data_IF_552879469593
#
_entry.id   IF_552879469593
#
_cell.length_a   1.000
_cell.length_b   1.000
_cell.length_c   1.000
_cell.angle_alpha   90.00
_cell.angle_beta   90.00
_cell.angle_gamma   90.00
#
_symmetry.space_group_name_H-M   'P 1'
#
loop_
_entity.id
_entity.type
_entity.pdbx_description
1 polymer ?
#
# COMPACT_ATOMS: atom_id res chain seq x y z
N UNK A 1 -14.60 -2.95 17.36
CA UNK A 1 -13.30 -2.63 17.25
C UNK A 1 -12.43 -3.91 17.73
N UNK A 2 -11.16 -4.59 17.51
CA UNK A 2 -10.47 -4.99 18.54
C UNK A 2 -9.38 -4.45 19.21
N UNK A 3 -8.75 -4.18 20.33
CA UNK A 3 -8.19 -4.04 21.10
C UNK A 3 -6.85 -4.92 21.79
N UNK A 4 -6.21 -4.98 22.21
CA UNK A 4 -4.91 -5.23 22.75
C UNK A 4 -3.34 -4.23 23.07
N UNK A 5 -3.43 -4.17 25.04
CA UNK A 5 -2.40 -3.55 25.53
C UNK A 5 -1.69 -4.33 25.40
N UNK A 6 -0.34 -3.83 26.02
CA UNK A 6 0.73 -3.98 26.15
C UNK A 6 1.61 -2.66 27.05
N UNK A 7 2.48 -4.19 27.70
CA UNK A 7 3.43 -3.51 28.86
C UNK A 7 4.72 -4.06 28.76
N UNK A 8 5.57 -3.22 28.96
CA UNK A 8 7.02 -4.02 29.10
C UNK A 8 7.20 -4.37 30.54
N UNK A 9 6.62 -4.69 31.31
CA UNK A 9 6.43 -5.79 32.40
C UNK A 9 5.78 -6.89 32.49
N UNK A 10 4.49 -7.20 31.77
CA UNK A 10 3.60 -7.98 31.55
C UNK A 10 3.58 -8.48 30.33
N UNK A 11 3.67 -8.00 29.13
CA UNK A 11 3.89 -8.56 27.55
C UNK A 11 2.43 -8.26 27.19
N UNK A 12 2.21 -9.07 26.40
CA UNK A 12 0.34 -8.74 25.89
C UNK A 12 -0.41 -9.31 26.89
N UNK A 13 -1.29 -8.15 26.91
CA UNK A 13 -2.79 -8.30 28.06
C UNK A 13 -3.94 -9.00 26.98
N UNK A 14 -5.08 -9.57 27.74
CA UNK A 14 -6.01 -10.29 26.86
C UNK A 14 -6.38 -9.47 26.14
N UNK A 15 -6.74 -9.85 24.87
CA UNK A 15 -7.73 -9.36 23.44
C UNK A 15 -8.90 -9.22 24.00
N UNK A 16 -9.38 -7.91 23.36
CA UNK A 16 -11.01 -7.14 23.71
C UNK A 16 -11.70 -7.15 22.35
N UNK A 17 -12.62 -7.64 21.64
CA UNK A 17 -13.67 -6.73 21.15
C UNK A 17 -14.68 -5.85 21.38
N UNK A 18 -14.65 -5.09 21.64
CA UNK A 18 -16.07 -4.05 21.93
C UNK A 18 -16.03 -3.45 20.82
N UNK A 19 -17.45 -2.71 21.19
CA UNK A 19 -18.21 -1.58 20.56
C UNK A 19 -17.38 -0.27 19.72
N UNK A 20 -17.21 0.16 18.44
CA UNK A 20 -16.71 1.12 18.28
C UNK A 20 -17.04 2.04 19.10
N UNK A 21 -15.83 2.58 19.69
CA UNK A 21 -15.63 4.06 21.17
C UNK A 21 -14.47 4.88 20.67
N UNK A 22 -14.34 5.95 21.54
CA UNK A 22 -12.89 6.91 21.25
C UNK A 22 -11.95 6.20 22.31
N UNK A 23 -11.04 6.37 22.18
CA UNK A 23 -9.72 6.16 23.16
C UNK A 23 -9.36 7.08 23.57
N UNK A 24 -9.45 6.58 25.03
CA UNK A 24 -8.95 7.59 26.38
C UNK A 24 -7.64 7.30 26.40
N UNK A 25 -6.69 8.26 26.03
CA UNK A 25 -5.36 8.40 26.07
C UNK A 25 -4.97 9.42 26.87
N UNK A 26 -4.10 9.29 27.94
CA UNK A 26 -3.15 10.62 28.18
C UNK A 26 -2.58 11.63 27.80
N UNK A 27 -2.60 12.96 27.61
CA UNK A 27 -1.89 13.72 26.65
C UNK A 27 -0.72 13.49 27.33
N UNK A 28 -0.02 13.00 28.03
CA UNK A 28 1.62 13.03 27.99
C UNK A 28 2.27 11.46 27.14
N UNK A 29 0.96 10.99 26.92
CA UNK A 29 1.24 9.57 25.80
C UNK A 29 1.90 9.78 24.88
N UNK A 30 3.01 8.92 24.52
CA UNK A 30 4.58 9.53 23.55
C UNK A 30 3.92 9.80 22.04
N UNK A 31 2.85 8.82 21.51
CA UNK A 31 2.73 8.96 20.20
C UNK A 31 2.27 10.41 19.80
N UNK A 32 1.76 10.91 20.88
CA UNK A 32 1.29 12.84 20.72
C UNK A 32 2.17 13.31 20.10
N UNK A 33 3.49 13.03 20.77
CA UNK A 33 4.77 14.12 20.54
C UNK A 33 5.90 13.57 20.01
N UNK A 34 5.83 12.00 19.70
CA UNK A 34 7.53 11.44 18.69
C UNK A 34 6.67 10.47 17.94
N UNK A 35 5.78 10.41 17.69
CA UNK A 35 4.70 9.80 16.24
C UNK A 35 5.59 8.07 16.52
N UNK A 36 5.52 7.95 17.86
CA UNK A 36 5.57 5.99 18.04
C UNK A 36 4.29 5.67 17.68
N UNK A 37 3.65 5.43 16.08
CA UNK A 37 2.61 4.93 15.42
C UNK A 37 3.15 4.37 14.42
N UNK A 38 2.55 2.88 14.23
CA UNK A 38 2.69 1.97 13.13
C UNK A 38 1.24 1.88 12.22
N UNK A 39 0.98 1.13 10.91
CA UNK A 39 -0.40 0.80 10.58
C UNK A 39 -0.41 -0.23 9.77
N UNK A 40 -1.34 -1.34 9.59
CA UNK A 40 -1.56 -1.85 8.27
C UNK A 40 -2.54 -1.20 7.37
N UNK A 41 -3.17 -1.51 6.31
CA UNK A 41 -4.21 -1.52 5.71
C UNK A 41 -4.37 -2.66 4.82
N UNK A 42 -5.32 -3.81 5.78
CA UNK A 42 -6.11 -5.09 4.70
C UNK A 42 -7.65 -4.52 4.20
N UNK A 43 -8.06 -5.70 3.54
CA UNK A 43 -9.67 -5.70 3.10
C UNK A 43 -9.79 -7.12 3.63
N UNK A 44 -10.96 -7.08 4.15
CA UNK A 44 -12.00 -8.19 3.94
C UNK A 44 -13.35 -8.66 2.85
N UNK A 45 -13.07 -9.13 2.06
CA UNK A 45 -13.89 -9.59 0.66
C UNK A 45 -15.26 -10.50 1.10
N UNK A 46 -16.40 -9.83 0.40
CA UNK A 46 -17.30 -11.36 0.77
C UNK A 46 -17.36 -11.97 -0.75
N UNK A 47 -17.03 -13.52 -1.21
CA UNK A 47 -17.35 -14.08 -2.27
C UNK A 47 -18.76 -14.16 -2.55
N UNK A 48 -19.01 -15.01 -3.84
CA UNK A 48 -20.03 -15.43 -4.44
C UNK A 48 -21.11 -16.31 -3.88
N UNK A 49 -20.24 -17.35 -2.76
CA UNK A 49 -20.94 -18.51 -1.91
C UNK A 49 -20.86 -17.38 -0.02
N UNK A 50 -20.89 -16.23 0.06
CA UNK A 50 -21.14 -15.33 1.07
C UNK A 50 -19.41 -15.67 1.82
N UNK A 51 -19.03 -16.66 1.99
CA UNK A 51 -17.85 -16.65 2.66
C UNK A 51 -16.80 -15.70 2.82
N UNK A 52 -16.59 -15.11 3.92
CA UNK A 52 -15.84 -13.79 4.25
C UNK A 52 -14.04 -14.01 3.71
N UNK A 53 -13.30 -13.40 3.44
CA UNK A 53 -11.62 -13.65 2.73
C UNK A 53 -10.81 -12.21 3.39
N UNK A 54 -9.97 -12.99 3.46
CA UNK A 54 -8.72 -11.83 4.13
C UNK A 54 -7.54 -11.98 2.41
N UNK A 55 -7.10 -11.07 2.20
CA UNK A 55 -6.21 -11.31 1.11
C UNK A 55 -4.49 -11.07 1.50
N UNK A 56 -4.11 -12.28 1.56
CA UNK A 56 -2.20 -12.57 2.29
C UNK A 56 -2.55 -11.60 3.50
N UNK A 57 -2.61 -11.80 4.58
CA UNK A 57 -3.07 -11.35 5.84
C UNK A 57 -1.64 -11.46 6.12
N UNK A 58 -0.73 -12.74 6.44
CA UNK A 58 0.48 -12.92 6.85
C UNK A 58 1.53 -12.02 6.66
N UNK A 59 1.31 -11.66 5.07
CA UNK A 59 2.12 -10.28 4.36
C UNK A 59 2.18 -8.99 5.00
N UNK A 60 1.04 -8.62 5.80
CA UNK A 60 0.40 -7.31 6.28
C UNK A 60 1.13 -7.24 7.65
N UNK A 61 0.67 -8.80 8.64
CA UNK A 61 1.42 -8.87 9.80
C UNK A 61 2.96 -9.00 10.12
N UNK A 62 4.07 -9.31 9.14
CA UNK A 62 5.18 -9.60 8.87
C UNK A 62 5.95 -8.12 8.38
N UNK A 63 4.77 -7.13 8.33
CA UNK A 63 5.31 -6.02 7.40
C UNK A 63 5.09 -5.01 8.67
N UNK A 64 3.56 -5.31 9.58
CA UNK A 64 3.64 -4.45 11.18
C UNK A 64 4.68 -5.03 11.94
N UNK A 65 4.92 -6.23 12.12
CA UNK A 65 6.09 -6.22 12.88
C UNK A 65 7.60 -5.85 12.66
N UNK A 66 7.95 -5.52 11.16
CA UNK A 66 8.99 -5.26 10.84
C UNK A 66 8.88 -3.53 10.98
N UNK A 67 7.65 -2.94 11.04
CA UNK A 67 7.29 -1.71 11.15
C UNK A 67 7.50 -1.29 12.54
N UNK A 68 6.85 -2.12 13.73
CA UNK A 68 7.17 -1.96 15.22
C UNK A 68 8.63 -1.64 15.40
N UNK A 69 9.00 -2.57 15.28
CA UNK A 69 10.76 -3.03 15.58
C UNK A 69 11.56 -1.84 15.32
N UNK A 70 11.00 -1.12 13.74
CA UNK A 70 12.16 -0.28 13.85
C UNK A 70 11.91 0.84 15.07
N UNK A 71 10.85 1.12 15.30
CA UNK A 71 10.60 2.52 15.96
C UNK A 71 10.58 2.01 17.65
N UNK A 72 10.91 0.83 18.09
CA UNK A 72 10.56 0.49 19.81
C UNK A 72 9.53 -0.23 19.99
N UNK A 73 8.52 -0.11 19.18
CA UNK A 73 7.37 -1.18 19.79
C UNK A 73 7.61 -2.60 19.74
N UNK A 74 6.22 -2.93 20.48
CA UNK A 74 6.37 -4.53 21.22
C UNK A 74 6.29 -5.22 19.66
N UNK A 75 6.84 -6.63 19.26
CA UNK A 75 6.45 -7.15 18.15
C UNK A 75 5.10 -8.23 18.64
N UNK A 76 4.62 -8.66 18.20
CA UNK A 76 3.78 -9.92 18.40
C UNK A 76 3.81 -11.25 17.16
N UNK A 77 2.83 -12.24 17.92
CA UNK A 77 2.71 -13.69 16.97
C UNK A 77 1.84 -13.42 16.36
N UNK A 78 2.33 -13.61 14.94
CA UNK A 78 1.74 -13.23 13.91
C UNK A 78 0.27 -14.05 13.23
N UNK A 79 0.52 -15.68 13.37
CA UNK A 79 -0.86 -16.28 13.39
C UNK A 79 -1.79 -15.72 14.46
N UNK A 80 -1.89 -15.56 15.56
CA UNK A 80 -2.34 -15.42 16.89
C UNK A 80 -3.04 -14.11 16.42
N UNK A 81 -2.70 -13.10 15.83
CA UNK A 81 -3.11 -11.84 15.57
C UNK A 81 -4.22 -11.83 14.34
N UNK A 82 -3.68 -12.72 13.12
CA UNK A 82 -5.23 -13.37 12.21
C UNK A 82 -5.80 -13.94 12.74
N UNK A 83 -5.43 -14.55 13.35
CA UNK A 83 -6.89 -15.28 14.39
C UNK A 83 -8.04 -14.34 14.97
N UNK A 84 -7.36 -13.31 15.73
CA UNK A 84 -8.42 -12.25 16.58
C UNK A 84 -8.94 -11.17 15.23
N UNK A 85 -7.81 -11.04 14.39
CA UNK A 85 -8.62 -10.17 13.15
C UNK A 85 -9.49 -10.86 12.43
N UNK A 86 -10.07 -12.52 12.15
CA UNK A 86 -10.70 -12.83 11.48
C UNK A 86 -11.46 -13.17 12.29
N UNK A 87 -11.41 -13.53 14.09
CA UNK A 87 -12.54 -13.45 14.90
C UNK A 87 -13.62 -12.10 14.78
N UNK A 88 -12.75 -10.77 14.94
CA UNK A 88 -13.47 -9.65 14.75
C UNK A 88 -14.19 -9.63 13.17
N UNK A 89 -13.48 -9.85 12.34
CA UNK A 89 -14.09 -9.94 11.08
C UNK A 89 -15.45 -10.59 10.48
N UNK A 90 -15.42 -11.97 11.40
CA UNK A 90 -16.93 -12.76 11.60
C UNK A 90 -18.15 -11.61 12.08
N UNK A 91 -17.22 -10.96 13.81
CA UNK A 91 -18.32 -10.74 14.06
C UNK A 91 -19.25 -9.57 13.31
N UNK A 92 -18.33 -8.44 12.70
CA UNK A 92 -18.85 -7.55 11.66
C UNK A 92 -19.13 -7.94 10.48
N UNK A 93 -19.18 -9.17 9.80
CA UNK A 93 -19.37 -9.51 8.58
C UNK A 93 -20.76 -9.26 7.57
N UNK A 94 -21.54 -8.46 8.56
CA UNK A 94 -22.52 -7.78 8.08
C UNK A 94 -22.35 -6.13 7.87
N UNK A 95 -20.70 -6.15 7.58
CA UNK A 95 -20.60 -4.64 7.37
C UNK A 95 -19.56 -4.83 5.77
N UNK A 96 -19.54 -5.97 5.52
CA UNK A 96 -18.94 -6.20 4.07
C UNK A 96 -19.47 -6.37 3.01
N UNK A 97 -19.32 -5.22 2.28
CA UNK A 97 -20.55 -5.23 1.16
C UNK A 97 -20.53 -6.67 0.27
N UNK A 98 -21.66 -7.17 -0.22
CA UNK A 98 -21.41 -7.99 -1.12
C UNK A 98 -21.44 -7.59 -2.98
N UNK A 99 -21.20 -5.93 -3.13
CA UNK A 99 -21.04 -6.02 -4.55
C UNK A 99 -19.45 -5.74 -4.38
N UNK A 100 -19.10 -6.64 -5.87
CA UNK A 100 -17.44 -6.49 -6.32
C UNK A 100 -17.01 -4.88 -6.64
N UNK A 101 -15.65 -4.69 -6.00
CA UNK A 101 -15.79 -3.35 -5.70
C UNK A 101 -15.51 -2.69 -4.86
N UNK A 102 -16.09 -3.53 -3.56
CA UNK A 102 -16.18 -2.61 -2.49
C UNK A 102 -16.18 -3.79 -1.30
N UNK A 103 -15.22 -3.34 -0.31
CA UNK A 103 -14.93 -3.99 0.67
C UNK A 103 -14.88 -3.70 2.05
N UNK A 104 -14.60 -4.79 3.04
CA UNK A 104 -14.70 -4.21 4.81
C UNK A 104 -12.92 -3.72 4.70
N UNK A 105 -12.86 -2.34 4.87
CA UNK A 105 -11.42 -1.94 4.93
C UNK A 105 -11.03 -2.01 6.35
N UNK A 106 -9.94 -2.72 7.23
CA UNK A 106 -9.14 -2.95 8.41
C UNK A 106 -7.95 -1.98 8.51
N UNK A 107 -8.25 -1.71 9.60
CA UNK A 107 -6.93 -0.70 10.17
C UNK A 107 -6.48 -1.04 11.39
N UNK A 108 -5.39 -2.12 11.52
CA UNK A 108 -4.64 -2.52 12.27
C UNK A 108 -3.83 -1.35 12.90
N UNK A 109 -3.61 -0.89 14.01
CA UNK A 109 -2.54 0.31 14.17
C UNK A 109 -2.39 0.09 15.46
N UNK A 110 -0.83 0.52 15.73
CA UNK A 110 -0.26 -0.03 17.18
C UNK A 110 0.39 1.54 17.64
N UNK A 111 0.28 1.84 18.62
CA UNK A 111 0.65 3.31 19.41
C UNK A 111 1.26 3.10 20.71
N UNK A 112 2.48 3.86 20.91
CA UNK A 112 2.94 3.84 22.11
C UNK A 112 2.24 4.73 22.86
N UNK A 113 1.70 4.38 24.24
CA UNK A 113 0.98 4.66 25.31
C UNK A 113 1.73 4.97 26.46
N UNK A 114 2.80 5.00 26.54
CA UNK A 114 4.11 5.79 27.66
C UNK A 114 3.61 6.69 28.22
N UNK A 115 3.31 7.17 29.27
CA UNK A 115 3.11 9.00 29.66
C UNK A 115 4.30 9.23 30.29
N UNK A 116 5.20 9.75 29.01
CA UNK A 116 6.08 10.95 29.51
C UNK A 116 6.14 11.39 28.07
N UNK A 117 7.30 12.73 28.48
CA UNK A 117 7.19 14.02 27.74
C UNK A 117 9.15 13.65 27.47
N UNK A 118 9.48 12.55 27.90
CA UNK A 118 10.79 12.26 27.69
C UNK A 118 11.02 11.30 26.09
N UNK A 119 11.77 11.38 25.71
CA UNK A 119 11.99 10.68 24.38
C UNK A 119 12.85 9.57 24.81
N UNK A 120 12.34 8.25 24.85
CA UNK A 120 12.62 6.60 24.85
C UNK A 120 12.10 5.78 24.35
N UNK A 121 12.05 4.46 24.33
CA UNK A 121 11.56 3.11 23.82
C UNK A 121 10.37 2.95 24.84
N UNK A 122 8.72 3.15 24.60
CA UNK A 122 7.46 2.96 24.98
C UNK A 122 7.75 1.52 26.23
N UNK A 123 7.16 1.90 27.38
CA UNK A 123 7.11 0.72 28.04
C UNK A 123 5.77 0.42 27.92
N UNK A 124 5.01 1.06 27.11
CA UNK A 124 3.81 0.11 27.10
C UNK A 124 3.34 1.03 25.80
N UNK A 125 2.48 -0.20 25.08
CA UNK A 125 1.26 0.42 24.08
C UNK A 125 0.13 -0.28 23.85
N UNK A 126 -0.65 0.51 22.63
CA UNK A 126 -2.06 -0.47 22.52
C UNK A 126 -2.13 -0.39 21.50
N UNK A 127 -2.41 -1.92 20.66
CA UNK A 127 -2.85 -2.38 19.39
C UNK A 127 -4.18 -2.57 19.34
N UNK A 128 -4.47 -1.73 18.21
CA UNK A 128 -6.42 -1.51 17.95
C UNK A 128 -6.21 -2.17 16.43
N UNK A 129 -8.00 -2.46 15.98
CA UNK A 129 -8.24 -3.27 14.73
C UNK A 129 -9.38 -2.11 14.78
N UNK A 130 -9.63 -0.99 13.51
CA UNK A 130 -10.44 -0.79 13.08
C UNK A 130 -11.38 -1.42 11.57
N UNK A 131 -12.45 -0.90 11.59
CA UNK A 131 -13.23 -1.23 10.16
C UNK A 131 -14.09 -0.63 9.48
N UNK A 132 -14.02 -0.03 8.50
CA UNK A 132 -14.98 0.45 7.49
C UNK A 132 -15.54 0.27 6.10
N UNK A 133 -16.53 -0.03 6.06
CA UNK A 133 -17.28 0.13 4.53
C UNK A 133 -16.30 0.77 3.20
N UNK A 134 -15.75 -0.12 2.57
CA UNK A 134 -15.46 0.93 1.27
C UNK A 134 -15.87 0.37 0.36
N UNK A 135 -16.10 1.56 -0.91
CA UNK A 135 -15.97 1.42 -2.26
C UNK A 135 -15.01 1.67 -2.93
N UNK A 136 -15.01 2.29 -4.40
CA UNK A 136 -14.00 2.05 -5.27
C UNK A 136 -13.24 3.12 -4.85
N UNK A 137 -11.80 3.17 -4.94
CA UNK A 137 -10.66 4.38 -4.16
C UNK A 137 -11.21 6.01 -5.07
N UNK A 138 -11.50 5.81 -6.16
CA UNK A 138 -11.34 6.86 -6.87
C UNK A 138 -13.33 7.06 -7.01
N UNK A 139 -13.82 7.85 -7.07
CA UNK A 139 -15.03 8.35 -7.45
C UNK A 139 -15.44 8.37 -8.97
N UNK A 140 -14.40 8.89 -9.46
CA UNK A 140 -14.47 8.66 -10.77
C UNK A 140 -14.40 7.48 -11.75
N UNK A 141 -14.36 6.55 -10.81
CA UNK A 141 -14.19 4.89 -10.73
C UNK A 141 -12.82 4.51 -11.49
N UNK A 142 -12.74 3.74 -11.98
CA UNK A 142 -11.44 2.76 -12.81
C UNK A 142 -10.64 3.34 -14.14
N UNK A 143 -10.23 4.68 -13.78
CA UNK A 143 -9.75 5.82 -14.49
C UNK A 143 -7.92 6.34 -14.47
N UNK A 144 -7.52 6.74 -15.59
CA UNK A 144 -6.47 6.73 -15.66
C UNK A 144 -5.72 8.15 -15.17
N UNK A 145 -4.68 8.48 -13.87
CA UNK A 145 -4.78 9.41 -13.28
C UNK A 145 -3.21 10.25 -13.82
N UNK A 146 -3.21 11.74 -13.71
CA UNK A 146 -1.98 12.15 -13.99
C UNK A 146 -1.20 12.91 -12.69
N UNK A 147 -0.49 12.61 -12.79
CA UNK A 147 0.95 12.53 -12.04
C UNK A 147 1.70 14.07 -12.25
N UNK A 148 1.97 14.45 -10.67
CA UNK A 148 3.57 15.15 -11.01
C UNK A 148 4.31 14.90 -10.70
N UNK A 149 5.64 14.43 -10.73
CA UNK A 149 6.87 14.21 -10.70
C UNK A 149 7.53 15.11 -9.45
N UNK A 150 8.05 14.76 -8.74
CA UNK A 150 7.81 15.73 -7.58
C UNK A 150 9.43 15.51 -6.73
N UNK A 151 10.46 16.19 -6.85
CA UNK A 151 12.11 16.67 -6.59
C UNK A 151 12.22 17.56 -5.63
N UNK A 152 11.50 18.18 -5.35
CA UNK A 152 11.25 19.50 -4.42
C UNK A 152 11.25 18.55 -3.20
N UNK A 153 10.33 17.65 -3.07
CA UNK A 153 10.40 16.99 -0.98
C UNK A 153 10.33 15.76 -1.67
N UNK A 154 11.44 15.03 -0.51
CA UNK A 154 11.84 13.72 -0.48
C UNK A 154 10.77 13.04 0.59
N UNK A 155 10.29 12.16 0.00
CA UNK A 155 9.51 11.02 0.96
C UNK A 155 10.29 10.32 1.52
N UNK A 156 11.27 9.52 1.44
CA UNK A 156 11.92 8.68 1.61
C UNK A 156 13.64 8.81 1.47
N UNK A 157 14.64 8.11 2.16
CA UNK A 157 15.70 7.95 1.98
C UNK A 157 16.52 7.06 2.34
N UNK A 158 17.88 6.44 2.19
CA UNK A 158 18.64 5.37 2.57
C UNK A 158 18.90 5.75 3.65
N UNK A 159 18.69 4.33 4.42
CA UNK A 159 18.69 4.34 5.99
C UNK A 159 17.65 4.90 6.66
N UNK A 160 16.57 6.17 6.39
CA UNK A 160 15.66 6.41 6.99
C UNK A 160 14.51 5.18 7.43
N UNK A 161 13.29 5.52 7.06
CA UNK A 161 12.04 4.60 7.06
C UNK A 161 10.74 4.55 6.27
N UNK A 162 11.20 5.11 4.87
CA UNK A 162 10.64 5.09 4.06
C UNK A 162 9.81 3.37 3.32
N UNK A 163 10.95 2.63 3.82
CA UNK A 163 10.20 0.70 3.69
C UNK A 163 9.51 0.75 4.93
N UNK A 164 8.94 1.30 5.73
CA UNK A 164 8.10 1.32 7.14
C UNK A 164 6.60 1.59 7.09
N UNK A 165 5.83 1.14 7.75
CA UNK A 165 4.42 1.52 7.56
C UNK A 165 3.90 2.23 8.46
N UNK A 166 4.52 3.72 8.77
CA UNK A 166 4.58 4.26 9.84
C UNK A 166 4.12 6.03 9.58
N UNK A 167 3.10 5.98 10.61
CA UNK A 167 2.41 7.47 9.90
C UNK A 167 2.86 8.40 10.03
N UNK A 168 4.48 8.64 10.28
CA UNK A 168 5.55 9.76 10.09
C UNK A 168 5.55 9.98 8.97
N UNK A 169 5.54 8.75 7.79
CA UNK A 169 5.86 9.14 6.68
C UNK A 169 5.02 9.56 5.66
N UNK A 170 3.08 9.96 6.25
CA UNK A 170 2.45 10.02 5.42
C UNK A 170 2.38 11.80 5.62
N UNK A 171 2.18 12.12 6.78
CA UNK A 171 2.23 13.53 7.60
C UNK A 171 2.85 14.60 6.16
N UNK A 172 3.99 14.34 6.38
CA UNK A 172 4.74 15.15 5.26
C UNK A 172 4.60 14.97 4.05
N UNK A 173 3.70 14.12 3.50
CA UNK A 173 3.47 13.74 2.00
C UNK A 173 2.37 15.03 1.34
N UNK A 174 1.17 15.00 2.94
CA UNK A 174 0.31 15.91 2.08
C UNK A 174 0.17 16.92 1.83
N UNK A 175 0.95 18.23 2.05
CA UNK A 175 1.55 19.42 1.65
C UNK A 175 1.96 19.11 -0.22
N UNK A 176 2.59 18.95 -0.32
CA UNK A 176 3.28 18.12 -1.46
C UNK A 176 1.60 17.87 -2.16
N UNK A 177 0.71 16.65 -1.66
CA UNK A 177 0.10 16.73 -2.75
C UNK A 177 -1.18 17.54 -3.32
N UNK A 178 -0.87 18.49 -1.92
CA UNK A 178 -1.95 19.81 -1.88
C UNK A 178 -1.80 20.50 -3.00
N UNK A 179 -0.29 20.55 -3.46
CA UNK A 179 0.21 21.64 -3.97
C UNK A 179 0.18 20.86 -5.97
N UNK A 180 0.40 19.65 -5.79
CA UNK A 180 0.07 18.95 -7.29
C UNK A 180 -1.20 18.99 -7.39
N UNK A 181 -2.09 19.11 -6.53
CA UNK A 181 -3.72 19.15 -6.70
C UNK A 181 -4.59 20.51 -7.29
N UNK A 182 -3.84 21.43 -6.45
CA UNK A 182 -4.11 22.64 -7.09
C UNK A 182 -3.32 23.41 -8.59
N UNK A 183 -2.70 22.05 -8.96
CA UNK A 183 -1.71 22.30 -10.58
C UNK A 183 -2.48 20.98 -11.73
N UNK A 184 -3.62 20.69 -10.69
CA UNK A 184 -4.24 19.64 -11.88
C UNK A 184 -3.81 17.77 -11.58
N UNK A 185 -2.77 17.81 -10.82
CA UNK A 185 -2.29 16.41 -10.89
C UNK A 185 -3.06 15.82 -9.60
N UNK A 186 -3.25 14.28 -9.96
CA UNK A 186 -3.75 13.60 -8.94
C UNK A 186 -2.97 13.01 -7.47
N UNK A 187 -1.78 12.76 -8.14
CA UNK A 187 -0.82 12.11 -7.27
C UNK A 187 0.70 12.62 -7.43
N UNK A 188 1.66 12.39 -6.27
CA UNK A 188 2.83 13.09 -6.71
C UNK A 188 3.56 11.78 -6.61
N UNK A 189 4.73 11.74 -8.05
CA UNK A 189 5.62 10.63 -8.52
C UNK A 189 6.87 11.13 -7.88
N UNK A 190 7.21 10.46 -6.54
CA UNK A 190 8.24 10.57 -5.53
C UNK A 190 9.61 10.24 -6.40
N UNK A 191 10.35 11.27 -6.78
CA UNK A 191 11.68 11.63 -7.12
C UNK A 191 12.63 11.26 -6.15
N UNK A 192 13.79 10.53 -6.65
CA UNK A 192 15.05 10.65 -5.21
C UNK A 192 16.44 10.64 -6.47
N UNK A 193 17.34 11.83 -5.40
CA UNK A 193 18.74 11.53 -5.79
C UNK A 193 19.29 12.60 -7.31
N UNK A 194 20.01 13.26 -7.13
CA UNK A 194 20.19 13.84 -8.56
C UNK A 194 19.65 13.25 -9.81
N UNK A 195 20.33 12.01 -9.96
CA UNK A 195 19.44 10.96 -11.00
C UNK A 195 17.66 10.88 -11.26
N UNK A 196 17.21 11.28 -10.02
CA UNK A 196 15.74 11.72 -9.62
C UNK A 196 14.98 10.09 -10.32
N UNK A 197 15.50 9.15 -9.75
CA UNK A 197 15.18 8.17 -9.49
C UNK A 197 13.85 7.96 -8.69
N UNK A 198 13.08 6.80 -9.35
CA UNK A 198 11.56 7.10 -9.86
C UNK A 198 11.18 6.09 -7.94
N UNK A 199 10.75 6.39 -7.30
CA UNK A 199 10.36 5.56 -6.18
C UNK A 199 9.13 4.51 -5.98
N UNK A 200 8.02 5.77 -5.69
CA UNK A 200 6.70 5.56 -5.29
C UNK A 200 5.56 6.87 -5.91
N UNK A 201 4.23 6.41 -6.55
CA UNK A 201 3.31 7.53 -6.74
C UNK A 201 1.95 7.42 -5.69
N UNK A 202 2.04 8.34 -5.52
CA UNK A 202 1.62 8.63 -4.03
C UNK A 202 1.64 7.88 -2.64
N UNK A 203 0.66 6.93 -2.46
CA UNK A 203 0.92 6.03 -1.48
C UNK A 203 0.98 4.84 -1.86
N UNK A 204 1.41 4.42 -3.44
CA UNK A 204 1.43 3.32 -4.11
C UNK A 204 2.95 3.01 -4.68
N UNK A 205 2.75 1.75 -4.86
CA UNK A 205 3.98 1.58 -5.38
C UNK A 205 4.36 1.52 -7.16
N UNK A 206 5.20 2.34 -8.03
CA UNK A 206 5.07 2.16 -9.10
C UNK A 206 5.24 1.53 -10.12
N UNK A 207 4.59 0.98 -10.97
CA UNK A 207 5.17 -0.23 -12.13
C UNK A 207 5.34 0.46 -13.86
N UNK A 208 5.95 -0.11 -14.59
CA UNK A 208 5.89 0.29 -15.73
C UNK A 208 6.28 -0.77 -17.32
N UNK A 209 5.65 -0.37 -17.92
CA UNK A 209 5.62 -1.65 -19.43
C UNK A 209 6.13 -0.47 -19.91
N UNK A 210 7.46 -1.55 -20.54
CA UNK A 210 7.85 -0.72 -21.68
C UNK A 210 8.93 -1.66 -22.55
N UNK A 211 9.48 -1.18 -24.11
CA UNK A 211 10.54 -1.82 -24.54
C UNK A 211 11.84 -1.51 -24.07
N UNK A 212 12.46 -2.12 -23.82
CA UNK A 212 13.93 -1.86 -23.69
C UNK A 212 14.86 -1.27 -24.86
N UNK A 213 15.76 -1.21 -24.62
CA UNK A 213 16.56 -0.39 -25.85
C UNK A 213 17.17 -1.72 -27.04
N UNK A 214 16.98 -2.60 -26.63
CA UNK A 214 16.84 -4.09 -27.09
C UNK A 214 15.54 -4.09 -27.99
N UNK A 215 14.45 -3.59 -27.18
CA UNK A 215 13.27 -3.88 -28.30
C UNK A 215 12.43 -4.64 -27.41
N UNK A 216 13.06 -5.49 -26.03
CA UNK A 216 12.50 -6.54 -25.37
C UNK A 216 11.15 -5.95 -24.27
N UNK A 217 10.45 -6.03 -24.53
CA UNK A 217 9.04 -6.18 -23.27
C UNK A 217 9.75 -6.29 -21.96
N UNK A 218 9.70 -5.12 -21.07
CA UNK A 218 10.05 -5.21 -19.64
C UNK A 218 8.57 -4.25 -18.81
N UNK A 219 8.55 -5.09 -17.79
CA UNK A 219 7.97 -4.97 -16.79
C UNK A 219 8.63 -4.18 -15.33
N UNK A 220 9.09 -3.21 -15.50
CA UNK A 220 9.89 -2.67 -13.68
C UNK A 220 8.93 -1.80 -12.98
N UNK A 221 9.71 -2.02 -11.81
CA UNK A 221 9.32 -1.56 -10.37
C UNK A 221 10.82 -1.33 -9.70
N UNK A 222 11.14 0.06 -9.15
CA UNK A 222 11.96 -0.35 -8.37
C UNK A 222 12.37 -0.82 -7.00
N UNK A 223 13.67 -1.34 -6.64
CA UNK A 223 14.10 -2.88 -5.72
C UNK A 223 13.80 -1.76 -4.44
N UNK A 224 13.91 -2.77 -3.82
CA UNK A 224 13.55 -2.92 -1.88
C UNK A 224 14.63 -2.70 -1.52
N UNK A 225 14.93 -1.45 -1.74
CA UNK A 225 16.42 -0.42 -1.20
C UNK A 225 16.13 -0.17 -0.01
N UNK A 226 15.36 0.06 0.34
CA UNK A 226 15.02 0.86 2.19
C UNK A 226 13.87 1.96 1.25
N UNK A 227 13.91 2.53 0.36
CA UNK A 227 13.32 4.06 0.05
C UNK A 227 11.85 3.82 -0.27
N UNK A 228 11.41 2.52 -0.46
CA UNK A 228 10.04 2.13 -1.06
C UNK A 228 9.09 1.24 0.45
N UNK A 229 7.97 1.47 0.39
CA UNK A 229 7.42 0.49 0.69
C UNK A 229 7.28 -1.22 0.43
N UNK A 230 7.39 -2.29 1.30
CA UNK A 230 7.31 -3.85 0.52
C UNK A 230 5.66 -3.52 0.23
N UNK A 231 5.13 -3.59 -0.33
CA UNK A 231 3.88 -2.90 -0.55
C UNK A 231 3.35 -5.06 -0.72
N UNK A 232 2.29 -5.06 -0.28
CA UNK A 232 1.57 -6.45 -0.62
C UNK A 232 1.11 -6.57 -2.13
N UNK A 233 0.63 -6.01 -2.41
CA UNK A 233 0.20 -5.41 -3.85
C UNK A 233 0.96 -5.36 -4.93
N UNK A 234 2.17 -4.77 -4.70
CA UNK A 234 3.31 -4.83 -5.27
C UNK A 234 4.31 -6.28 -5.32
N UNK A 235 4.22 -7.07 -4.34
CA UNK A 235 4.82 -8.73 -4.08
C UNK A 235 3.57 -9.37 -5.24
N UNK A 236 2.42 -9.16 -4.91
CA UNK A 236 1.36 -9.73 -5.95
C UNK A 236 1.35 -9.77 -7.73
N UNK A 237 1.52 -8.06 -7.50
CA UNK A 237 2.37 -8.15 -9.04
C UNK A 237 3.29 -8.61 -9.75
N UNK A 238 4.35 -8.18 -9.28
CA UNK A 238 5.57 -9.54 -9.40
C UNK A 238 5.21 -10.70 -9.28
N UNK A 239 4.74 -11.51 -8.72
CA UNK A 239 4.59 -13.08 -8.41
C UNK A 239 3.48 -13.11 -9.34
N UNK A 240 2.53 -12.67 -9.81
CA UNK A 240 1.71 -12.66 -11.09
C UNK A 240 2.63 -12.43 -12.21
N UNK A 241 3.20 -11.72 -12.61
CA UNK A 241 4.36 -10.67 -13.69
C UNK A 241 4.99 -12.03 -14.22
N UNK A 242 5.57 -12.62 -12.75
CA UNK A 242 6.89 -13.96 -13.20
C UNK A 242 6.35 -14.74 -13.59
N UNK A 243 4.67 -15.17 -13.11
CA UNK A 243 4.12 -16.48 -13.40
C UNK A 243 3.83 -16.64 -14.75
N UNK A 244 3.10 -15.74 -15.16
CA UNK A 244 2.23 -15.54 -16.33
C UNK A 244 2.94 -14.68 -17.59
N UNK A 245 3.43 -13.64 -17.02
CA UNK A 245 4.06 -13.03 -18.18
C UNK A 245 5.30 -13.12 -18.62
N UNK A 246 6.18 -13.54 -18.07
CA UNK A 246 7.53 -14.95 -18.75
C UNK A 246 7.17 -15.13 -20.00
N UNK A 247 5.98 -15.66 -19.39
CA UNK A 247 5.18 -17.09 -20.94
C UNK A 247 5.16 -16.14 -21.97
N UNK A 248 4.84 -14.57 -21.79
CA UNK A 248 4.65 -13.84 -22.87
C UNK A 248 5.79 -12.67 -23.65
N UNK A 249 6.88 -13.54 -23.27
CA UNK A 249 7.95 -13.52 -22.73
C UNK A 249 8.57 -11.51 -22.60
N UNK A 250 7.61 -11.40 -21.44
CA UNK A 250 8.61 -10.03 -20.75
C UNK A 250 9.27 -10.46 -19.85
N UNK A 251 10.44 -9.61 -19.43
CA UNK A 251 11.44 -9.38 -18.53
C UNK A 251 10.81 -8.86 -17.18
N UNK A 252 11.06 -9.25 -16.35
CA UNK A 252 10.52 -8.79 -14.47
C UNK A 252 11.45 -8.26 -14.21
N UNK A 253 11.74 -7.14 -13.84
CA UNK A 253 12.61 -6.39 -13.35
C UNK A 253 12.14 -5.43 -11.54
N UNK A 254 13.14 -5.35 -11.11
CA UNK A 254 13.28 -4.76 -9.87
C UNK A 254 14.65 -4.19 -9.88
N UNK A 255 14.85 -2.64 -10.79
CA UNK A 255 15.57 -1.97 -10.57
C UNK A 255 15.67 -0.28 -11.00
N UNK A 256 16.80 -0.08 -10.34
CA UNK A 256 16.93 1.84 -10.10
C UNK A 256 16.06 1.91 -11.67
N UNK A 257 15.40 2.54 -11.62
CA UNK A 257 15.22 3.69 -13.35
C UNK A 257 14.80 5.26 -13.17
N UNK A 258 15.20 6.42 -14.01
CA UNK A 258 15.05 7.65 -13.69
C UNK A 258 13.94 8.21 -14.24
N UNK A 259 13.63 9.19 -14.17
CA UNK A 259 12.42 10.15 -14.74
C UNK A 259 12.65 10.30 -16.33
N UNK A 260 14.28 10.96 -16.36
CA UNK A 260 14.73 10.88 -17.92
C UNK A 260 14.68 9.68 -18.98
N UNK A 261 15.07 8.30 -18.00
CA UNK A 261 14.91 6.78 -19.23
C UNK A 261 13.16 6.80 -19.41
N UNK A 262 12.39 7.65 -18.30
CA UNK A 262 10.96 7.59 -18.51
C UNK A 262 10.85 8.14 -20.19
N UNK A 263 11.07 9.42 -20.26
CA UNK A 263 10.51 10.52 -20.81
C UNK A 263 11.19 10.32 -21.94
N UNK A 264 12.54 9.61 -22.53
CA UNK A 264 12.92 9.43 -23.84
C UNK A 264 11.98 7.61 -24.06
N UNK A 265 11.67 6.66 -23.45
CA UNK A 265 11.03 5.94 -23.57
C UNK A 265 9.70 6.29 -24.38
N UNK A 266 8.99 7.51 -23.71
CA UNK A 266 7.79 8.23 -24.30
C UNK A 266 8.29 8.80 -25.59
N UNK A 267 8.96 9.44 -25.51
CA UNK A 267 9.16 10.24 -26.89
C UNK A 267 9.21 9.64 -28.42
N UNK A 268 10.05 8.06 -27.61
CA UNK A 268 10.63 7.06 -28.85
C UNK A 268 9.24 5.93 -28.96
N UNK A 269 8.08 6.08 -28.25
CA UNK A 269 7.20 5.36 -28.34
C UNK A 269 7.65 3.48 -28.14
N UNK A 270 7.83 3.99 -27.00
CA UNK A 270 8.29 2.99 -25.93
C UNK A 270 7.81 2.18 -24.84
N UNK A 271 7.39 3.12 -24.26
CA UNK A 271 6.27 3.40 -22.96
C UNK A 271 5.64 2.61 -23.31
N UNK A 272 5.06 1.82 -23.08
CA UNK A 272 3.33 1.18 -22.69
C UNK A 272 2.31 1.59 -21.97
N UNK A 273 2.32 1.53 -20.57
CA UNK A 273 1.76 1.91 -20.04
C UNK A 273 2.91 1.82 -18.65
N UNK A 274 1.98 2.48 -17.57
CA UNK A 274 2.15 2.83 -16.56
C UNK A 274 1.39 2.75 -15.01
N UNK A 275 1.26 1.80 -13.82
CA UNK A 275 0.11 2.09 -13.15
C UNK A 275 0.81 2.14 -11.70
N UNK A 276 0.36 2.85 -10.37
CA UNK A 276 0.55 2.40 -9.05
C UNK A 276 -0.07 0.97 -8.60
N UNK A 277 0.29 0.72 -8.19
CA UNK A 277 0.03 -0.36 -7.04
C UNK A 277 -0.08 -0.63 -5.68
N UNK A 278 -1.71 -0.66 -4.88
CA UNK A 278 -1.72 -0.34 -3.70
C UNK A 278 -2.80 -0.98 -2.69
N UNK A 279 -2.93 -1.30 -2.12
CA UNK A 279 -3.89 -1.89 -1.01
C UNK A 279 -5.48 -0.85 -1.38
N UNK A 280 -5.65 0.01 -1.23
CA UNK A 280 -6.76 0.75 -1.33
C UNK A 280 -7.05 0.83 -3.23
N UNK A 281 -6.45 0.96 -3.87
CA UNK A 281 -6.97 1.13 -5.54
C UNK A 281 -6.63 -0.09 -5.91
N UNK A 282 -6.17 -1.15 -5.59
CA UNK A 282 -5.81 -2.35 -6.29
C UNK A 282 -4.27 -1.92 -7.59
N UNK A 283 -5.23 -1.62 -8.14
CA UNK A 283 -4.20 -0.82 -9.28
C UNK A 283 -4.60 0.36 -10.00
N UNK A 284 -3.97 1.61 -10.62
CA UNK A 284 -4.33 2.63 -10.46
C UNK A 284 -3.26 3.03 -11.86
N UNK A 285 -3.91 3.04 -12.79
CA UNK A 285 -3.68 3.59 -14.30
C UNK A 285 -3.00 4.69 -14.59
N UNK A 286 -1.68 5.01 -14.82
CA UNK A 286 -1.03 6.36 -14.68
C UNK A 286 -1.08 7.41 -16.69
N UNK A 287 -1.57 7.94 -16.94
CA UNK A 287 -1.94 8.56 -18.08
C UNK A 287 -0.43 9.56 -18.53
N UNK A 288 -0.17 10.20 -17.57
CA UNK A 288 0.85 10.99 -17.84
C UNK A 288 1.62 11.67 -16.25
N UNK A 289 2.78 12.06 -16.99
CA UNK A 289 3.40 12.38 -15.28
C UNK A 289 3.97 13.91 -15.93
N UNK A 290 3.95 14.60 -15.51
CA UNK A 290 4.27 16.10 -15.58
C UNK A 290 5.77 16.27 -14.92
N UNK A 291 6.56 16.75 -15.98
CA UNK A 291 7.93 16.81 -15.54
C UNK A 291 9.26 18.29 -16.03
N UNK A 292 9.63 18.60 -15.12
CA UNK A 292 10.28 19.78 -15.33
C UNK A 292 9.85 21.05 -16.48
N UNK A 293 7.55 21.27 -16.54
CA UNK A 293 7.04 21.40 -17.39
C UNK A 293 6.83 21.13 -18.41
N UNK A 294 6.89 19.84 -18.62
CA UNK A 294 6.58 19.22 -20.24
C UNK A 294 5.38 17.69 -19.78
N UNK A 295 4.64 17.51 -20.33
CA UNK A 295 4.16 16.17 -19.95
C UNK A 295 4.86 14.72 -20.58
N UNK A 296 5.24 14.01 -20.20
CA UNK A 296 5.70 12.52 -20.21
C UNK A 296 4.64 11.93 -20.54
N UNK A 297 4.05 11.23 -22.02
CA UNK A 297 2.85 10.71 -21.84
C UNK A 297 3.00 8.43 -21.63
N UNK A 298 2.10 8.35 -21.01
CA UNK A 298 2.36 7.05 -20.26
C UNK A 298 1.68 6.05 -21.20
N UNK A 299 1.95 6.17 -22.88
CA UNK A 299 1.40 5.19 -23.78
C UNK A 299 -0.17 4.87 -23.82
N UNK A 300 -0.44 5.47 -22.76
CA UNK A 300 -2.56 5.33 -23.44
C UNK A 300 -2.81 6.16 -24.30
N UNK A 301 -3.47 5.07 -25.28
CA UNK A 301 -4.70 6.39 -26.57
C UNK A 301 -5.50 7.08 -25.52
N UNK A 302 -6.16 8.21 -25.91
CA UNK A 302 -6.86 8.77 -25.34
C UNK A 302 -8.43 8.20 -24.85
N UNK A 303 -8.44 7.26 -26.08
CA UNK A 303 -9.97 6.47 -25.71
C UNK A 303 -9.79 5.60 -24.28
N UNK A 304 -8.42 5.45 -24.13
CA UNK A 304 -8.44 4.40 -23.23
C UNK A 304 -8.39 4.91 -21.51
N UNK A 305 -8.80 3.99 -20.88
CA UNK A 305 -8.69 4.41 -19.30
C UNK A 305 -7.58 3.28 -18.11
N UNK A 306 -6.80 2.57 -18.79
CA UNK A 306 -6.22 1.42 -18.51
C UNK A 306 -4.94 1.02 -19.63
N UNK A 307 -4.17 0.54 -19.49
CA UNK A 307 -3.21 -0.52 -20.51
C UNK A 307 -3.47 -1.82 -20.24
N UNK A 308 -3.04 -2.56 -20.61
CA UNK A 308 -3.25 -4.36 -21.33
C UNK A 308 -2.75 -4.84 -19.66
N UNK A 309 -1.47 -4.43 -18.85
CA UNK A 309 -1.18 -5.30 -17.93
C UNK A 309 -1.68 -4.57 -16.67
N UNK A 310 -2.33 -3.22 -16.80
CA UNK A 310 -3.04 -2.74 -15.59
C UNK A 310 -4.65 -3.68 -15.50
N UNK A 311 -5.01 -3.61 -16.45
CA UNK A 311 -6.14 -4.33 -16.36
C UNK A 311 -5.88 -5.83 -16.03
N UNK A 312 -5.25 -6.69 -16.61
CA UNK A 312 -4.52 -7.87 -16.68
C UNK A 312 -3.87 -8.42 -14.99
N UNK A 313 -2.97 -7.20 -14.59
CA UNK A 313 -3.27 -7.48 -12.93
C UNK A 313 -4.45 -7.48 -12.22
N UNK A 314 -4.66 -6.25 -12.30
CA UNK A 314 -6.75 -5.81 -11.31
C UNK A 314 -7.11 -7.52 -11.31
N UNK A 315 -7.10 -8.01 -12.80
CA UNK A 315 -8.48 -8.94 -12.87
C UNK A 315 -7.54 -10.29 -11.88
N UNK A 316 -6.38 -10.58 -12.30
CA UNK A 316 -6.12 -11.81 -11.79
C UNK A 316 -5.85 -11.32 -10.28
N UNK A 317 -5.29 -10.28 -9.72
CA UNK A 317 -5.43 -9.96 -7.87
C UNK A 317 -6.94 -10.34 -7.47
N UNK A 318 -7.62 -10.02 -8.19
CA UNK A 318 -9.32 -9.36 -7.94
C UNK A 318 -9.58 -10.76 -7.69
N UNK A 319 -9.30 -11.87 -8.61
CA UNK A 319 -10.08 -13.01 -8.93
C UNK A 319 -9.87 -14.27 -7.45
N UNK A 320 -8.71 -13.61 -6.93
CA UNK A 320 -7.90 -14.22 -5.51
C UNK A 320 -8.87 -13.49 -4.20
N UNK A 321 -8.39 -12.44 -4.56
CA UNK A 321 -9.63 -11.30 -3.24
C UNK A 321 -10.87 -12.18 -3.14
N UNK A 322 -11.42 -12.16 -4.23
CA UNK A 322 -12.82 -12.67 -4.01
C UNK A 322 -13.26 -13.96 -4.40
N UNK A 323 -12.29 -14.94 -4.73
CA UNK A 323 -12.43 -16.36 -4.21
C UNK A 323 -12.90 -16.98 -5.54
N UNK A 324 -12.87 -16.22 -6.64
CA UNK A 324 -12.51 -16.64 -8.01
C UNK A 324 -12.07 -17.71 -8.62
N UNK A 325 -11.03 -17.96 -7.66
CA UNK A 325 -9.91 -18.56 -8.11
C UNK A 325 -9.22 -18.87 -6.54
N UNK A 326 -8.82 -20.40 -6.31
CA UNK A 326 -8.68 -20.66 -5.24
C UNK A 326 -7.39 -20.55 -5.37
N UNK A 327 -6.69 -19.93 -4.30
CA UNK A 327 -5.13 -19.82 -3.91
C UNK A 327 -5.00 -19.43 -2.18
N UNK A 328 -3.82 -19.95 -2.34
CA UNK A 328 -2.96 -19.34 -0.55
C UNK A 328 -2.89 -18.12 -0.44
N UNK A 329 -3.10 -17.29 -1.31
CA UNK A 329 -3.00 -15.95 -1.03
C UNK A 329 -4.54 -15.62 -0.38
N UNK A 330 -5.78 -16.46 -0.48
CA UNK A 330 -6.78 -16.13 -0.57
C UNK A 330 -7.19 -16.76 1.11
N UNK A 331 -7.41 -16.19 2.43
CA UNK A 331 -7.25 -16.92 3.80
C UNK A 331 -9.03 -17.11 3.84
N UNK A 332 -9.63 -17.98 3.87
CA UNK A 332 -10.89 -17.92 4.51
C UNK A 332 -11.03 -17.61 5.46
N UNK A 333 -11.76 -16.88 5.95
CA UNK A 333 -12.37 -16.25 7.49
C UNK A 333 -12.97 -16.92 7.83
N UNK A 334 -12.79 -18.19 9.13
CA UNK A 334 -13.58 -19.32 10.11
C UNK A 334 -15.02 -18.88 10.41
N UNK A 335 -16.06 -19.15 10.33
CA UNK A 335 -17.87 -18.89 10.59
C UNK A 335 -17.82 -19.13 12.06
#
# INVERSE_FOLDING_TARGET
MLSIEWTASDGWLPARITPYQNLSLDPASCVFHYAFECFEGMKAYKDKSGKVRLFRPTKNMERMNKSSARIALPTFNQPAMIELISKFVAMEKRFIPEERGYSLYLRPTMIGTQRTLGVGPPGSALLYVIASPVGPYYPTGFKAISLEATDYAVRAWPGGVGDKKLGANYAPCILPQLEAAKRGFHQNLWLFGEEEYVTEVGTMNMFVALKNKEGQKELVTAPLDGTILEGVTRDSVLSLAREKLTKEGWIISERKYTMSELADASKEGRLLEAFGAGTAAVVSPVRNISWKGNLVECGLRPDQEAGEIALKMKEWIEARQYGDEEHEWSYVVPN
#
